data_IF_498303416061
#
_entry.id   IF_498303416061
#
_cell.length_a   1.000
_cell.length_b   1.000
_cell.length_c   1.000
_cell.angle_alpha   90.00
_cell.angle_beta   90.00
_cell.angle_gamma   90.00
#
_symmetry.space_group_name_H-M   'P 1'
#
loop_
_entity.id
_entity.type
_entity.pdbx_description
1 polymer ?
#
# COMPACT_ATOMS: atom_id res chain seq x y z
N UNK A 1 3.35 0.04 -23.28
CA UNK A 1 1.64 0.09 -22.32
C UNK A 1 1.76 -0.68 -21.70
N UNK A 2 2.08 -2.21 -21.74
CA UNK A 2 1.85 -3.18 -21.00
C UNK A 2 2.46 -4.12 -19.79
N UNK A 3 3.24 -3.29 -19.62
CA UNK A 3 4.30 -4.41 -18.62
C UNK A 3 4.03 -3.06 -17.19
N UNK A 4 3.98 -1.94 -16.99
CA UNK A 4 4.28 -0.78 -16.30
C UNK A 4 3.22 -1.02 -14.96
N UNK A 5 1.88 -1.02 -15.43
CA UNK A 5 0.80 -1.50 -14.90
C UNK A 5 0.72 -2.42 -13.93
N UNK A 6 1.50 -3.25 -14.15
CA UNK A 6 1.15 -4.84 -13.48
C UNK A 6 1.74 -4.41 -12.31
N UNK A 7 2.74 -4.13 -12.04
CA UNK A 7 4.07 -4.29 -11.08
C UNK A 7 2.75 -3.20 -9.76
N UNK A 8 2.40 -2.09 -10.22
CA UNK A 8 1.88 -1.38 -9.14
C UNK A 8 0.46 -1.75 -8.13
N UNK A 9 -0.33 -2.53 -9.16
CA UNK A 9 -1.97 -3.29 -8.23
C UNK A 9 -1.00 -4.34 -7.50
N UNK A 10 -0.15 -4.93 -8.01
CA UNK A 10 0.36 -5.79 -7.23
C UNK A 10 1.31 -5.65 -5.53
N UNK A 11 1.94 -4.41 -5.72
CA UNK A 11 2.31 -3.93 -4.57
C UNK A 11 1.41 -3.35 -3.88
N UNK A 12 0.04 -3.15 -4.18
CA UNK A 12 -1.13 -2.32 -3.50
C UNK A 12 -1.56 -3.29 -2.53
N UNK A 13 -1.70 -4.80 -3.37
CA UNK A 13 -2.72 -5.92 -2.79
C UNK A 13 -1.87 -6.38 -1.96
N UNK A 14 -0.67 -6.26 -1.78
CA UNK A 14 0.60 -7.00 -1.05
C UNK A 14 0.25 -5.91 0.11
N UNK A 15 0.83 -4.80 0.23
CA UNK A 15 0.24 -3.76 1.48
C UNK A 15 -1.14 -4.01 1.65
N UNK A 16 -1.80 -3.86 1.28
CA UNK A 16 -3.22 -3.91 1.84
C UNK A 16 -3.19 -5.55 2.30
N UNK A 17 -2.79 -6.80 2.23
CA UNK A 17 -2.71 -7.66 2.50
C UNK A 17 -1.78 -7.46 3.90
N UNK A 18 -0.49 -7.18 3.76
CA UNK A 18 0.23 -7.49 5.13
C UNK A 18 -0.64 -6.14 6.61
N UNK A 19 -1.11 -5.49 5.72
CA UNK A 19 -1.95 -4.27 7.10
C UNK A 19 -3.07 -5.12 7.89
N UNK A 20 -3.74 -6.12 6.44
CA UNK A 20 -5.11 -6.73 7.22
C UNK A 20 -4.20 -7.48 8.47
N UNK A 21 -3.42 -8.09 8.18
CA UNK A 21 -2.36 -9.13 8.93
C UNK A 21 -2.08 -8.11 10.43
N UNK A 22 -1.58 -7.14 10.29
CA UNK A 22 -1.43 -6.01 11.34
C UNK A 22 -2.60 -6.14 12.15
N UNK A 23 -3.47 -5.70 11.66
CA UNK A 23 -5.04 -5.14 11.65
C UNK A 23 -5.62 -6.74 12.65
N UNK A 24 -5.43 -8.00 12.29
CA UNK A 24 -5.82 -9.00 12.91
C UNK A 24 -4.79 -9.68 14.26
N UNK A 25 -3.72 -9.13 14.28
CA UNK A 25 -2.56 -8.80 15.87
C UNK A 25 -3.12 -8.58 16.31
N UNK A 26 -3.46 -6.86 15.87
CA UNK A 26 -3.92 -6.16 17.03
C UNK A 26 -5.09 -6.29 17.30
N UNK A 27 -5.80 -7.18 16.93
CA UNK A 27 -7.35 -7.07 17.49
C UNK A 27 -7.33 -8.54 18.48
N UNK A 28 -6.83 -9.47 18.69
CA UNK A 28 -6.64 -10.39 19.11
C UNK A 28 -6.98 -9.67 20.71
N UNK A 29 -7.73 -10.79 21.38
CA UNK A 29 -7.62 -10.48 23.32
C UNK A 29 -6.95 -9.84 24.00
N UNK A 30 -5.62 -10.80 23.54
CA UNK A 30 -4.73 -11.06 23.93
C UNK A 30 -3.54 -9.44 24.18
N UNK A 31 -4.07 -8.75 23.12
CA UNK A 31 -3.11 -7.79 22.23
C UNK A 31 -3.92 -6.31 22.98
N UNK A 32 -5.61 -6.47 22.76
CA UNK A 32 -5.99 -5.55 22.63
C UNK A 32 -6.36 -3.65 22.59
N UNK A 33 -4.77 -3.89 21.35
CA UNK A 33 -5.02 -2.62 20.64
C UNK A 33 -5.71 -2.04 19.62
N UNK A 34 -7.28 -1.99 20.33
CA UNK A 34 -8.68 -1.95 19.41
C UNK A 34 -7.96 -0.99 18.09
N UNK A 35 -7.56 0.10 18.90
CA UNK A 35 -7.34 1.97 18.49
C UNK A 35 -6.18 1.59 17.08
N UNK A 36 -5.19 1.13 17.23
CA UNK A 36 -4.26 0.34 16.26
C UNK A 36 -4.56 -0.74 15.18
N UNK A 37 -5.75 -1.64 15.68
CA UNK A 37 -6.75 -2.55 14.84
C UNK A 37 -7.49 -1.96 13.72
N UNK A 38 -8.42 -0.67 14.50
CA UNK A 38 -8.94 -0.10 13.37
C UNK A 38 -8.42 0.83 12.27
N UNK A 39 -7.06 1.39 13.30
CA UNK A 39 -6.24 2.18 12.09
C UNK A 39 -5.77 1.04 10.40
N UNK A 40 -5.33 0.20 10.97
CA UNK A 40 -4.60 -0.83 10.27
C UNK A 40 -5.90 -1.51 9.54
N UNK A 41 -7.05 -1.50 9.65
CA UNK A 41 -7.98 -2.28 8.83
C UNK A 41 -8.10 -1.46 7.87
N UNK A 42 -8.63 0.23 8.40
CA UNK A 42 -8.92 0.89 7.20
C UNK A 42 -8.29 1.43 6.09
N UNK A 43 -6.85 1.40 6.47
CA UNK A 43 -5.77 1.26 5.54
C UNK A 43 -5.69 0.08 4.92
N UNK A 44 -5.82 -1.06 5.09
CA UNK A 44 -6.06 -2.25 4.59
C UNK A 44 -7.34 -2.16 3.02
N UNK A 45 -7.82 -1.45 3.79
CA UNK A 45 -9.00 -1.04 2.52
C UNK A 45 -8.94 -0.05 1.59
N UNK A 46 -8.05 0.88 2.25
CA UNK A 46 -7.73 2.27 1.26
C UNK A 46 -6.42 1.63 -0.15
N UNK A 47 -5.45 0.92 0.38
CA UNK A 47 -4.56 0.27 -0.18
C UNK A 47 -5.42 -1.13 -1.12
N UNK A 48 -6.72 -1.66 -1.24
CA UNK A 48 -7.15 -2.12 -1.76
C UNK A 48 -8.12 -1.53 -3.01
N UNK A 49 -8.41 0.33 -2.20
CA UNK A 49 -9.07 0.28 -3.37
C UNK A 49 -8.21 1.20 -4.42
N UNK A 50 -6.67 1.63 -3.79
CA UNK A 50 -5.81 1.57 -5.01
C UNK A 50 -5.43 0.63 -6.24
N UNK A 51 -5.74 -0.30 -5.84
CA UNK A 51 -5.24 -1.11 -6.46
C UNK A 51 -6.55 -1.31 -7.20
N UNK A 52 -7.89 -1.44 -6.90
CA UNK A 52 -8.75 -1.59 -7.93
C UNK A 52 -8.92 -0.32 -9.25
N UNK A 53 -8.64 1.05 -8.19
CA UNK A 53 -8.44 2.34 -9.23
C UNK A 53 -7.62 1.88 -10.56
N UNK A 54 -6.63 1.19 -10.42
CA UNK A 54 -4.90 0.50 -10.95
C UNK A 54 -6.00 -0.31 -12.26
N UNK A 55 -6.66 -1.34 -11.90
CA UNK A 55 -7.26 -2.47 -12.53
C UNK A 55 -8.35 -1.90 -13.43
N UNK A 56 -9.74 -0.93 -12.65
CA UNK A 56 -9.71 0.29 -13.47
C UNK A 56 -9.31 0.66 -14.80
N UNK A 57 -8.47 1.66 -14.50
CA UNK A 57 -7.68 2.37 -15.30
C UNK A 57 -6.99 1.57 -16.42
N UNK A 58 -6.54 0.08 -15.94
CA UNK A 58 -5.73 -0.58 -17.22
C UNK A 58 -6.97 -1.10 -17.95
N UNK A 59 -7.84 -1.29 -17.55
CA UNK A 59 -9.06 -1.62 -18.79
C UNK A 59 -9.42 -0.88 -19.66
N UNK A 60 -9.92 0.83 -18.68
CA UNK A 60 -10.19 1.50 -19.76
C UNK A 60 -9.01 2.30 -20.72
N UNK A 61 -8.21 1.71 -20.36
CA UNK A 61 -6.44 2.30 -21.26
C UNK A 61 -6.28 0.70 -22.23
N UNK A 62 -7.42 0.32 -22.54
CA UNK A 62 -7.91 -1.38 -23.23
C UNK A 62 -6.77 -2.47 -22.72
N UNK A 63 -5.63 -2.16 -21.54
CA UNK A 63 -4.90 -3.32 -21.18
C UNK A 63 -5.39 -4.04 -20.65
N UNK A 64 -4.67 -5.33 -20.63
CA UNK A 64 -5.12 -6.50 -19.65
C UNK A 64 -4.49 -6.33 -18.33
N UNK A 65 -5.59 -6.89 -17.32
CA UNK A 65 -4.97 -7.02 -15.82
C UNK A 65 -4.36 -8.59 -15.54
N UNK A 66 -3.19 -8.85 -15.07
CA UNK A 66 -2.81 -9.87 -14.66
C UNK A 66 -2.32 -9.98 -13.01
N UNK A 67 -3.31 -10.30 -12.25
CA UNK A 67 -2.97 -10.67 -11.20
C UNK A 67 -2.06 -11.60 -10.41
N UNK A 68 -1.10 -11.15 -9.91
CA UNK A 68 0.13 -12.62 -9.85
C UNK A 68 -0.29 -12.85 -8.18
N UNK A 69 0.31 -13.99 -7.56
CA UNK A 69 -0.02 -14.31 -6.42
C UNK A 69 0.58 -13.28 -5.19
N UNK A 70 0.17 -13.21 -4.27
CA UNK A 70 0.25 -12.32 -3.37
C UNK A 70 1.13 -13.13 -1.97
N UNK A 71 2.13 -12.89 -1.35
CA UNK A 71 3.23 -13.71 -0.55
C UNK A 71 2.17 -13.77 0.48
N UNK A 72 2.79 -14.44 1.56
CA UNK A 72 2.12 -14.75 2.33
C UNK A 72 2.98 -13.66 3.69
N UNK A 73 1.66 -12.97 4.39
CA UNK A 73 3.15 -11.83 5.15
C UNK A 73 3.19 -12.97 6.56
N UNK A 74 3.99 -11.97 7.04
CA UNK A 74 4.28 -12.37 8.97
C UNK A 74 3.16 -11.81 9.40
N UNK A 75 2.72 -13.09 10.17
CA UNK A 75 1.44 -12.87 11.22
C UNK A 75 1.38 -13.05 12.56
N UNK A 76 2.94 -12.73 13.06
CA UNK A 76 3.20 -12.89 14.24
C UNK A 76 4.25 -11.62 14.46
N UNK A 77 4.23 -10.94 15.28
CA UNK A 77 4.68 -9.47 15.51
C UNK A 77 5.63 -9.54 17.03
N UNK A 78 5.09 -10.32 17.97
CA UNK A 78 5.52 -10.95 19.00
C UNK A 78 6.77 -10.46 19.16
N UNK A 79 7.81 -9.71 19.98
CA UNK A 79 8.81 -10.11 20.41
C UNK A 79 8.91 -10.33 21.88
N UNK A 80 9.62 -11.36 22.64
CA UNK A 80 9.11 -11.67 24.01
C UNK A 80 9.40 -10.74 24.65
N UNK A 81 10.94 -9.97 24.55
CA UNK A 81 12.04 -9.27 24.97
C UNK A 81 11.06 -7.14 25.09
N UNK A 82 9.94 -7.47 24.38
CA UNK A 82 9.42 -5.68 24.07
C UNK A 82 8.06 -5.92 24.23
N UNK A 83 7.36 -5.13 25.18
CA UNK A 83 6.09 -4.69 25.42
C UNK A 83 4.93 -4.27 24.04
N UNK A 84 4.22 -4.59 24.23
CA UNK A 84 2.87 -3.92 23.36
C UNK A 84 3.02 -2.70 22.31
N UNK A 85 3.78 -2.09 23.49
CA UNK A 85 3.97 -0.44 22.76
C UNK A 85 5.36 -0.42 21.74
N UNK A 86 6.33 -1.86 22.01
CA UNK A 86 7.25 -1.68 20.91
C UNK A 86 6.19 -2.17 19.50
N UNK A 87 5.87 -3.03 19.47
CA UNK A 87 4.88 -3.66 18.34
C UNK A 87 4.34 -2.93 17.53
N UNK A 88 3.61 -1.75 18.41
CA UNK A 88 3.10 -0.88 18.36
C UNK A 88 3.69 0.21 17.07
N UNK A 89 5.21 0.55 17.75
CA UNK A 89 5.68 1.20 17.00
C UNK A 89 6.53 0.58 15.93
N UNK A 90 6.95 -0.60 15.75
CA UNK A 90 7.11 -1.41 14.44
C UNK A 90 6.17 -1.43 13.52
N UNK A 91 5.60 -1.93 14.13
CA UNK A 91 4.05 -2.10 12.65
C UNK A 91 3.85 -0.37 12.31
N UNK A 92 3.71 0.85 12.87
CA UNK A 92 4.17 2.30 12.26
C UNK A 92 5.21 2.30 11.47
N UNK A 93 6.22 2.27 11.80
CA UNK A 93 7.65 2.11 11.17
C UNK A 93 7.53 1.22 9.73
N UNK A 94 6.87 0.08 10.00
CA UNK A 94 7.14 -0.44 8.61
C UNK A 94 5.60 -0.10 8.08
N UNK A 95 4.96 0.51 8.36
CA UNK A 95 3.76 1.20 7.03
C UNK A 95 4.49 2.54 6.75
N UNK A 96 5.41 3.04 7.60
CA UNK A 96 5.85 4.20 7.07
C UNK A 96 6.95 3.74 5.66
N UNK A 97 7.70 2.49 5.61
CA UNK A 97 8.47 1.71 5.03
C UNK A 97 7.56 1.65 4.01
N UNK A 98 6.62 0.93 3.68
CA UNK A 98 5.59 0.46 2.65
C UNK A 98 5.23 1.63 2.15
N UNK A 99 5.01 2.85 2.50
CA UNK A 99 4.37 4.08 1.87
C UNK A 99 5.57 4.62 1.16
N UNK A 100 6.85 4.83 1.43
CA UNK A 100 7.94 5.36 0.90
C UNK A 100 8.12 4.02 -0.55
N UNK A 101 7.92 3.16 -0.49
CA UNK A 101 8.49 1.96 -1.02
C UNK A 101 7.29 2.20 -2.81
N UNK A 102 5.91 2.30 -2.07
CA UNK A 102 5.13 2.34 -2.98
C UNK A 102 4.98 3.96 -3.48
N UNK A 103 5.94 4.90 -2.98
CA UNK A 103 5.75 5.95 -3.16
C UNK A 103 7.49 6.20 -4.56
N UNK A 104 7.83 5.40 -4.59
CA UNK A 104 9.05 5.42 -4.97
C UNK A 104 8.65 4.69 -6.59
N UNK A 105 7.65 3.26 -5.87
CA UNK A 105 6.97 2.56 -7.57
C UNK A 105 6.11 3.59 -8.10
N UNK A 106 5.47 4.37 -7.65
CA UNK A 106 4.57 5.72 -8.23
C UNK A 106 5.36 6.42 -9.05
N UNK A 107 6.68 6.68 -8.75
CA UNK A 107 7.29 8.07 -9.00
C UNK A 107 7.77 7.25 -10.54
N UNK A 108 8.68 5.92 -10.33
CA UNK A 108 8.52 5.30 -11.56
C UNK A 108 7.83 5.20 -12.77
N UNK A 109 6.79 4.72 -12.16
CA UNK A 109 5.63 4.66 -13.33
C UNK A 109 5.48 5.92 -13.89
N UNK A 110 5.19 6.71 -12.83
CA UNK A 110 5.67 8.11 -13.96
C UNK A 110 6.35 8.29 -14.86
N UNK A 111 7.68 8.31 -14.52
CA UNK A 111 8.90 8.32 -14.85
C UNK A 111 8.75 7.39 -16.73
N UNK A 112 8.27 6.39 -16.40
CA UNK A 112 7.84 4.93 -17.73
C UNK A 112 6.68 5.88 -18.58
N UNK A 113 5.60 6.56 -17.64
CA UNK A 113 4.82 7.20 -18.81
C UNK A 113 5.31 8.29 -19.67
N UNK A 114 5.81 9.11 -18.79
CA UNK A 114 7.03 10.13 -19.68
C UNK A 114 7.55 9.62 -20.66
N UNK A 115 8.84 9.48 -20.72
CA UNK A 115 9.51 8.15 -21.05
C UNK A 115 8.71 7.72 -22.63
N UNK A 116 7.45 7.43 -22.42
CA UNK A 116 6.57 6.76 -23.23
C UNK A 116 5.70 7.69 -24.14
N UNK A 117 6.14 9.09 -23.50
CA UNK A 117 4.56 9.93 -23.94
C UNK A 117 2.90 10.06 -23.69
N UNK A 118 2.95 9.03 -22.80
CA UNK A 118 1.52 8.80 -22.30
C UNK A 118 1.26 9.73 -21.32
N UNK A 119 1.06 10.91 -21.86
CA UNK A 119 0.08 11.52 -21.58
C UNK A 119 -0.87 11.28 -20.49
N UNK A 120 -1.87 10.51 -20.96
CA UNK A 120 -3.15 10.27 -20.01
C UNK A 120 -2.45 9.40 -18.49
N UNK A 121 -1.55 8.47 -18.69
CA UNK A 121 -0.89 7.91 -17.22
C UNK A 121 0.03 8.94 -16.52
N UNK A 122 0.39 9.61 -16.94
CA UNK A 122 1.05 10.67 -16.36
C UNK A 122 -0.03 11.87 -15.39
N UNK A 123 -0.84 11.60 -16.00
CA UNK A 123 -1.95 13.07 -15.61
C UNK A 123 -2.91 12.18 -14.37
N UNK A 124 -3.29 10.74 -14.82
CA UNK A 124 -4.07 9.75 -13.43
C UNK A 124 -2.68 9.49 -12.90
N UNK A 125 -2.02 9.18 -12.46
CA UNK A 125 -1.00 9.36 -11.29
C UNK A 125 -0.64 10.42 -10.62
N UNK A 126 -0.70 11.63 -11.10
CA UNK A 126 -0.85 13.01 -10.51
C UNK A 126 -2.05 13.11 -10.07
N UNK A 127 -3.28 13.00 -10.35
CA UNK A 127 -4.11 13.36 -9.77
C UNK A 127 -4.68 11.98 -8.62
N UNK A 128 -4.68 10.97 -8.75
CA UNK A 128 -5.40 9.88 -8.09
C UNK A 128 -4.63 10.03 -7.20
N UNK A 129 -2.99 9.38 -7.19
CA UNK A 129 -2.42 9.54 -6.30
C UNK A 129 -0.97 10.28 -5.55
N UNK A 130 -0.37 10.97 -6.47
CA UNK A 130 0.69 11.44 -6.11
C UNK A 130 0.37 12.79 -4.89
N UNK A 131 -0.90 13.53 -5.12
CA UNK A 131 -1.13 14.06 -4.47
C UNK A 131 -1.73 13.42 -2.83
N UNK A 132 -2.29 12.33 -2.68
CA UNK A 132 -2.62 11.78 -1.78
C UNK A 132 -1.27 11.71 -0.69
N UNK A 133 0.00 10.77 -1.57
CA UNK A 133 1.13 9.89 -1.12
C UNK A 133 1.79 11.11 -0.47
N UNK A 134 1.99 12.35 -0.53
CA UNK A 134 2.42 13.51 -0.10
C UNK A 134 1.68 13.83 1.60
N UNK A 135 0.57 13.57 1.30
CA UNK A 135 -0.03 13.94 2.48
C UNK A 135 -0.53 12.79 3.64
N UNK A 136 -0.14 11.52 3.14
CA UNK A 136 0.24 10.36 3.79
C UNK A 136 1.53 10.05 4.25
N UNK A 137 2.53 10.33 3.50
CA UNK A 137 4.08 10.44 3.89
C UNK A 137 4.31 11.33 4.99
N UNK A 138 3.82 12.63 4.73
CA UNK A 138 4.02 13.72 6.17
C UNK A 138 2.90 13.14 7.41
N UNK A 139 1.66 12.78 7.57
CA UNK A 139 1.14 12.43 8.26
C UNK A 139 1.79 11.29 9.18
N UNK A 140 3.17 10.36 9.04
CA UNK A 140 3.64 9.14 9.47
C UNK A 140 4.71 9.92 10.12
N UNK A 141 5.61 11.05 9.21
CA UNK A 141 6.84 11.81 9.74
C UNK A 141 6.53 12.64 10.93
N UNK A 142 5.18 12.71 11.38
CA UNK A 142 5.18 14.41 12.30
C UNK A 142 4.75 13.26 13.72
#
# INVERSE_FOLDING_TARGET
MVSVSIFTFSVEYNVSYVYHTIYAYFDRDNVGLKGLAKFFKDFSKEKRGHAEKFMEYQNKRGGKVKLHSILMPVSEFHNQEKGDASHGMFSMELALSFEKLTNEKLLHVHEVGNKNNDVHLAHFLKTEFLGEQNSSTISYAS
#
